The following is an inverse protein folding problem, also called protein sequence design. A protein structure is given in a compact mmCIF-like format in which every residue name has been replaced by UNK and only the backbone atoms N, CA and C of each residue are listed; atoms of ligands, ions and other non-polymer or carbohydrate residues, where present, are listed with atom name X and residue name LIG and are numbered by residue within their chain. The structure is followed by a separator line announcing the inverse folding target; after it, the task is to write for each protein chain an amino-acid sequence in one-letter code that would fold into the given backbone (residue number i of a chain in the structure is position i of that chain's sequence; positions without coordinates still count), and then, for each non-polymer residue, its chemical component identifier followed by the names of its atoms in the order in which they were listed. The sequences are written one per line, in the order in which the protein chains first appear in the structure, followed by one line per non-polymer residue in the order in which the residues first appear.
data_IF_401979724088
#
_entry.id   IF_401979724088
#
_cell.length_a   1.000
_cell.length_b   1.000
_cell.length_c   1.000
_cell.angle_alpha   90.00
_cell.angle_beta   90.00
_cell.angle_gamma   90.00
#
_symmetry.space_group_name_H-M   'P 1'
#
loop_
_entity.id
_entity.type
_entity.pdbx_description
1 polymer ?
#
# COMPACT_ATOMS: atom_id res chain seq x y z
N UNK A 1 26.79 58.37 27.75
CA UNK A 1 26.91 57.37 26.99
C UNK A 1 27.00 55.96 26.80
N UNK A 2 25.84 55.65 27.08
CA UNK A 2 26.09 54.04 27.33
C UNK A 2 25.03 53.55 25.87
N UNK A 3 26.06 52.61 25.46
CA UNK A 3 26.07 51.68 24.09
C UNK A 3 24.45 51.08 24.55
N UNK A 4 23.99 50.87 23.61
CA UNK A 4 22.41 49.97 23.32
C UNK A 4 22.81 49.00 22.56
N UNK A 5 23.23 47.36 23.22
CA UNK A 5 23.70 46.32 22.71
C UNK A 5 22.65 45.68 21.65
N UNK A 6 23.39 45.90 20.17
CA UNK A 6 22.78 45.08 18.86
C UNK A 6 23.46 43.68 19.06
N UNK A 7 22.21 42.71 20.10
CA UNK A 7 22.45 41.39 20.54
C UNK A 7 20.83 41.06 20.49
N UNK A 8 20.26 41.64 19.28
CA UNK A 8 18.99 40.13 19.00
C UNK A 8 18.84 39.52 17.82
N UNK A 9 19.47 40.29 17.32
CA UNK A 9 19.33 39.91 15.58
C UNK A 9 19.56 38.10 15.12
N UNK A 10 21.33 37.73 15.67
CA UNK A 10 21.63 36.33 14.92
C UNK A 10 20.69 34.98 15.25
N UNK A 11 20.86 34.95 16.73
CA UNK A 11 19.93 34.24 17.53
C UNK A 11 18.22 33.52 16.53
N UNK A 12 17.56 34.77 16.45
CA UNK A 12 16.24 34.76 16.30
C UNK A 12 15.88 34.24 14.34
N UNK A 13 17.18 34.82 14.00
CA UNK A 13 17.08 34.43 12.24
C UNK A 13 17.65 32.93 12.30
N UNK A 14 18.35 32.18 12.69
CA UNK A 14 18.40 31.14 12.96
C UNK A 14 17.34 30.29 13.50
N UNK A 15 16.62 30.71 14.67
CA UNK A 15 15.74 29.62 14.79
C UNK A 15 14.64 29.35 13.87
N UNK A 16 13.83 30.97 13.67
CA UNK A 16 13.14 30.98 12.75
C UNK A 16 13.58 30.33 11.39
N UNK A 17 14.28 30.29 10.48
CA UNK A 17 15.21 29.52 9.72
C UNK A 17 14.73 28.21 9.58
N UNK A 18 15.07 27.61 10.77
CA UNK A 18 14.82 26.11 11.49
C UNK A 18 13.39 25.45 11.45
N UNK A 19 12.96 26.35 11.89
CA UNK A 19 11.20 25.97 11.72
C UNK A 19 10.62 26.03 11.00
N UNK A 20 10.60 27.13 10.06
CA UNK A 20 10.64 26.60 8.39
C UNK A 20 11.14 26.03 8.29
N UNK A 21 12.53 25.44 7.91
CA UNK A 21 12.83 24.03 7.46
C UNK A 21 12.33 22.64 7.31
N UNK A 22 11.42 23.29 8.85
CA UNK A 22 10.80 21.56 9.37
C UNK A 22 9.34 21.86 8.81
N UNK A 23 9.18 22.76 8.95
CA UNK A 23 7.57 23.23 8.17
C UNK A 23 7.43 22.38 6.73
N UNK A 24 8.94 22.61 5.92
CA UNK A 24 8.68 22.44 5.13
C UNK A 24 8.82 20.76 4.66
N UNK A 25 9.56 20.14 5.17
CA UNK A 25 9.88 18.87 5.37
C UNK A 25 8.06 17.95 6.02
N UNK A 26 7.55 18.52 6.84
CA UNK A 26 5.96 18.45 7.27
C UNK A 26 5.01 18.06 5.79
N UNK A 27 5.41 18.59 4.93
CA UNK A 27 4.41 19.16 3.43
C UNK A 27 5.10 18.68 2.22
N UNK A 28 6.36 17.89 2.39
CA UNK A 28 6.83 17.00 1.30
C UNK A 28 6.74 15.72 1.48
N UNK A 29 6.26 15.13 2.41
CA UNK A 29 5.57 13.64 2.87
C UNK A 29 4.74 13.45 2.03
N UNK A 30 4.72 12.98 0.61
CA UNK A 30 3.12 13.06 0.33
C UNK A 30 3.45 11.35 0.12
N UNK A 31 3.02 10.58 1.32
CA UNK A 31 2.83 9.17 1.14
C UNK A 31 1.49 9.23 0.41
N UNK A 32 1.84 8.79 -1.04
CA UNK A 32 0.53 7.95 -1.45
C UNK A 32 -0.02 7.29 -1.03
N UNK A 33 -1.44 7.22 -0.18
CA UNK A 33 -1.97 5.87 0.18
C UNK A 33 -2.62 4.99 -0.49
N UNK A 34 -2.57 3.85 -0.28
CA UNK A 34 -2.09 2.81 -1.10
C UNK A 34 -3.69 2.82 -1.37
N UNK A 35 -4.29 2.44 -3.06
CA UNK A 35 -5.25 2.60 -3.22
C UNK A 35 -5.96 1.95 -2.44
N UNK A 36 -7.28 2.25 -1.77
CA UNK A 36 -8.06 1.63 -0.87
C UNK A 36 -9.44 1.15 -1.92
N UNK A 37 -10.46 0.28 -1.19
CA UNK A 37 -11.65 0.27 -1.72
C UNK A 37 -12.13 1.15 -1.55
N UNK A 38 -12.53 1.10 -2.67
CA UNK A 38 -13.69 2.53 -2.75
C UNK A 38 -15.06 2.46 -2.29
N UNK A 39 -15.48 3.17 -1.26
CA UNK A 39 -17.06 2.88 -0.72
C UNK A 39 -18.17 3.29 -1.40
N UNK A 40 -17.69 4.06 -2.72
CA UNK A 40 -18.55 4.80 -3.68
C UNK A 40 -19.39 3.52 -4.50
N UNK A 41 -18.31 2.96 -4.82
CA UNK A 41 -18.48 1.47 -6.28
C UNK A 41 -19.75 0.38 -5.61
N UNK A 42 -20.25 0.30 -6.20
CA UNK A 42 -21.45 -0.49 -5.95
C UNK A 42 -20.99 -1.77 -7.20
N UNK A 43 -20.70 -2.65 -6.38
CA UNK A 43 -19.77 -4.26 -7.08
C UNK A 43 -18.85 -4.71 -5.99
N UNK A 44 -18.41 -5.68 -6.59
CA UNK A 44 -17.29 -6.19 -6.21
C UNK A 44 -16.00 -5.71 -6.83
N UNK A 45 -14.51 -5.14 -5.60
CA UNK A 45 -13.91 -4.61 -6.03
C UNK A 45 -12.94 -5.60 -5.03
N UNK A 46 -11.25 -5.56 -5.89
CA UNK A 46 -10.14 -6.29 -4.97
C UNK A 46 -9.38 -5.23 -4.78
N UNK A 47 -8.09 -5.26 -4.07
CA UNK A 47 -6.98 -4.38 -3.94
C UNK A 47 -5.77 -5.31 -3.51
N UNK A 48 -4.37 -5.30 -3.77
CA UNK A 48 -4.11 -5.97 -4.17
C UNK A 48 -2.41 -5.31 -3.43
N UNK A 49 -1.88 -5.54 -2.42
CA UNK A 49 -0.99 -5.16 -1.46
C UNK A 49 0.49 -5.51 -1.49
N UNK A 50 1.64 -5.66 -1.81
CA UNK A 50 1.82 -4.31 -2.98
C UNK A 50 1.43 -4.07 -3.58
N UNK A 51 0.74 -2.58 -4.48
CA UNK A 51 0.19 -2.92 -5.81
C UNK A 51 0.85 -3.12 -7.03
N UNK A 52 2.20 -3.43 -6.60
CA UNK A 52 3.16 -3.49 -7.70
C UNK A 52 4.33 -4.91 -7.36
N UNK A 53 4.43 -5.76 -7.83
CA UNK A 53 5.68 -6.60 -7.34
C UNK A 53 6.34 -7.24 -8.54
N UNK A 54 7.27 -7.63 -8.51
CA UNK A 54 7.95 -8.25 -9.72
C UNK A 54 7.55 -9.76 -9.42
N UNK A 55 7.22 -10.26 -10.85
CA UNK A 55 6.65 -11.73 -11.27
C UNK A 55 7.64 -12.33 -11.21
N UNK A 56 8.14 -13.10 -10.15
CA UNK A 56 9.13 -14.35 -10.11
C UNK A 56 8.87 -15.48 -9.28
N UNK A 57 9.28 -16.72 -9.78
CA UNK A 57 8.18 -17.65 -8.80
C UNK A 57 8.99 -17.78 -7.13
N UNK A 58 10.01 -17.14 -7.11
CA UNK A 58 10.73 -16.64 -5.67
C UNK A 58 10.29 -15.36 -4.98
N UNK A 59 9.87 -14.80 -5.93
CA UNK A 59 9.42 -13.56 -5.09
C UNK A 59 7.85 -13.37 -5.04
N UNK A 60 7.05 -13.52 -5.55
CA UNK A 60 5.75 -13.91 -5.60
C UNK A 60 5.64 -14.92 -3.92
N UNK A 61 6.45 -15.66 -3.71
CA UNK A 61 6.37 -16.44 -2.38
C UNK A 61 6.95 -15.73 -0.99
N UNK A 62 7.89 -15.15 -1.76
CA UNK A 62 8.72 -14.40 -0.26
C UNK A 62 8.08 -12.81 0.15
N UNK A 63 7.45 -12.52 -0.89
CA UNK A 63 6.67 -11.37 -1.04
C UNK A 63 5.17 -11.07 0.08
N UNK A 64 5.37 -10.58 1.75
CA UNK A 64 4.01 -10.49 1.67
C UNK A 64 2.83 -10.31 1.02
N UNK A 65 2.75 -10.65 -0.02
CA UNK A 65 1.18 -10.12 -0.75
C UNK A 65 -0.19 -10.59 -0.29
N UNK A 66 -0.87 -9.65 -0.40
CA UNK A 66 -1.99 -9.99 0.17
C UNK A 66 -3.18 -9.01 -0.52
N UNK A 67 -4.31 -9.85 -1.27
CA UNK A 67 -5.89 -9.70 -1.98
C UNK A 67 -6.76 -9.05 -0.48
N UNK A 68 -7.27 -8.11 -0.64
CA UNK A 68 -8.71 -7.50 0.02
C UNK A 68 -9.72 -7.61 -1.28
N UNK A 69 -10.59 -8.10 -0.87
CA UNK A 69 -12.26 -7.88 -1.69
C UNK A 69 -13.26 -7.22 -0.65
N UNK A 70 -13.85 -6.78 -1.33
CA UNK A 70 -15.25 -6.01 -0.84
C UNK A 70 -16.76 -6.11 -2.08
N UNK A 71 -17.56 -6.57 -1.40
CA UNK A 71 -18.85 -6.45 -2.24
C UNK A 71 -19.00 -7.83 -3.09
N UNK A 72 -18.56 -8.62 -2.67
CA UNK A 72 -18.63 -10.41 -2.68
C UNK A 72 -19.98 -10.61 -2.24
N UNK A 73 -20.69 -11.90 -2.78
CA UNK A 73 -21.31 -12.61 -2.16
C UNK A 73 -21.35 -12.74 -0.64
N UNK A 74 -21.64 -12.91 0.88
CA UNK A 74 -21.52 -13.81 1.72
C UNK A 74 -21.54 -15.19 1.68
N UNK A 75 -20.46 -15.67 2.40
CA UNK A 75 -20.39 -17.04 2.59
C UNK A 75 -19.95 -17.67 1.03
N UNK A 76 -19.58 -16.99 0.62
CA UNK A 76 -19.31 -17.45 -0.50
C UNK A 76 -17.41 -18.02 -0.59
N UNK A 77 -16.36 -18.68 -1.65
CA UNK A 77 -15.37 -18.56 -1.60
C UNK A 77 -14.49 -17.79 -3.07
N UNK A 78 -13.45 -17.34 -2.84
CA UNK A 78 -12.66 -16.68 -3.94
C UNK A 78 -11.63 -17.47 -4.53
N UNK A 79 -11.23 -17.30 -5.36
CA UNK A 79 -9.92 -18.38 -5.86
C UNK A 79 -9.07 -17.33 -6.46
N UNK A 80 -7.73 -17.02 -6.01
CA UNK A 80 -6.73 -16.10 -6.96
C UNK A 80 -5.89 -17.06 -7.91
N UNK A 81 -5.77 -16.87 -9.55
CA UNK A 81 -4.70 -17.39 -9.97
C UNK A 81 -3.64 -16.27 -10.80
N UNK A 82 -2.66 -16.84 -11.01
CA UNK A 82 -1.71 -16.20 -12.08
C UNK A 82 -1.98 -17.10 -13.37
N UNK A 83 -2.27 -16.47 -14.45
CA UNK A 83 -3.10 -16.39 -15.47
C UNK A 83 -1.62 -16.85 -16.38
N UNK A 84 -1.48 -17.56 -17.68
CA UNK A 84 -0.37 -18.08 -18.73
C UNK A 84 1.23 -17.62 -17.92
N UNK A 85 1.25 -18.81 -17.01
CA UNK A 85 2.74 -18.60 -16.09
C UNK A 85 3.15 -19.93 -17.31
N UNK A 86 4.50 -19.22 -17.66
CA UNK A 86 5.70 -20.21 -18.45
C UNK A 86 5.30 -21.10 -17.60
N UNK A 87 5.87 -22.67 -17.73
CA UNK A 87 6.46 -23.79 -16.85
C UNK A 87 7.23 -25.01 -18.25
N UNK A 88 8.11 -24.20 -18.33
CA UNK A 88 9.11 -25.34 -19.33
C UNK A 88 8.58 -25.12 -20.89
N UNK A 89 7.63 -23.88 -21.08
CA UNK A 89 7.47 -23.56 -22.33
C UNK A 89 5.98 -24.03 -22.41
N UNK A 90 5.46 -24.56 -21.29
CA UNK A 90 3.58 -24.50 -21.46
C UNK A 90 2.85 -23.78 -21.30
N UNK A 91 2.07 -22.47 -21.45
CA UNK A 91 1.38 -21.64 -20.51
C UNK A 91 0.40 -22.19 -19.75
N UNK A 92 0.47 -22.62 -18.37
CA UNK A 92 -0.62 -23.09 -17.24
C UNK A 92 -0.63 -21.62 -16.48
N UNK A 93 -2.16 -22.18 -15.72
CA UNK A 93 -2.48 -21.31 -14.89
C UNK A 93 -2.32 -21.93 -13.60
N UNK A 94 -1.48 -21.12 -12.77
CA UNK A 94 -1.27 -21.15 -10.94
C UNK A 94 -2.63 -20.60 -9.98
N UNK A 95 -3.06 -21.37 -9.43
CA UNK A 95 -3.64 -20.79 -7.93
C UNK A 95 -2.59 -20.14 -6.93
N UNK A 96 -3.16 -19.08 -6.08
CA UNK A 96 -1.90 -18.99 -4.94
C UNK A 96 -2.39 -17.95 -3.73
N UNK A 97 -3.96 -17.94 -4.31
CA UNK A 97 -4.43 -17.97 -2.54
C UNK A 97 -5.65 -18.08 -3.04
N UNK A 98 -6.45 -18.36 -1.59
CA UNK A 98 -8.24 -18.26 -1.25
C UNK A 98 -8.42 -17.82 -0.37
N UNK A 99 -9.81 -17.38 -0.45
CA UNK A 99 -10.19 -17.26 1.20
C UNK A 99 -11.24 -17.04 0.80
N UNK A 100 -12.31 -16.88 2.10
CA UNK A 100 -13.73 -17.03 2.44
C UNK A 100 -14.59 -15.77 2.56
N UNK A 101 -15.43 -15.63 1.82
CA UNK A 101 -16.14 -14.10 1.92
C UNK A 101 -16.86 -14.22 3.05
N UNK A 102 -16.54 -13.00 4.13
CA UNK A 102 -17.40 -12.79 5.17
C UNK A 102 -18.33 -12.45 5.30
N UNK A 103 -19.58 -12.59 6.37
CA UNK A 103 -21.23 -12.03 6.18
C UNK A 103 -21.44 -10.65 5.65
N UNK A 104 -20.29 -9.78 5.56
CA UNK A 104 -19.65 -8.59 4.96
C UNK A 104 -19.60 -8.37 3.75
N UNK A 105 -19.46 -9.55 2.88
CA UNK A 105 -18.91 -9.41 1.61
C UNK A 105 -17.82 -9.23 1.63
N UNK A 106 -16.18 -9.67 2.62
CA UNK A 106 -15.61 -9.19 2.48
C UNK A 106 -14.55 -10.54 2.55
N UNK A 107 -13.44 -10.19 2.04
CA UNK A 107 -12.22 -11.31 1.74
C UNK A 107 -10.73 -10.66 2.27
N UNK A 108 -10.06 -11.49 2.74
CA UNK A 108 -9.09 -11.20 3.14
C UNK A 108 -8.18 -12.63 2.48
N UNK A 109 -7.20 -12.60 1.26
CA UNK A 109 -6.25 -13.74 0.68
C UNK A 109 -4.67 -13.65 0.61
N UNK A 110 -4.45 -14.22 1.91
CA UNK A 110 -2.51 -14.10 1.26
C UNK A 110 -2.76 -14.98 0.59
N UNK A 111 -1.12 -14.77 -0.38
CA UNK A 111 -0.59 -15.73 -0.90
C UNK A 111 0.48 -16.04 -0.31
N UNK A 112 0.09 -17.73 -0.39
CA UNK A 112 1.05 -18.78 0.64
C UNK A 112 1.11 -19.92 -0.49
N UNK A 113 2.35 -20.54 -0.36
CA UNK A 113 2.28 -21.79 -0.80
C UNK A 113 1.34 -22.98 -0.29
N UNK A 114 0.39 -23.11 -1.46
CA UNK A 114 -0.48 -23.92 -1.80
C UNK A 114 -0.04 -25.03 -2.37
#
# INVERSE_FOLDING_TARGET
MIAKKRWIGDTGYLKGGLICVFLVFLVIGCATAPGGLDPNIKGPQVVVQPEAFTLGVVSVTRTPIVFTGKGFQPDDSVFIELLGVDKKGEKVNVPIADADVDSNGCFTAKVSTL
#
